data_IF_584969614394
#
_entry.id   IF_584969614394
#
_cell.length_a   1.000
_cell.length_b   1.000
_cell.length_c   1.000
_cell.angle_alpha   90.00
_cell.angle_beta   90.00
_cell.angle_gamma   90.00
#
_symmetry.space_group_name_H-M   'P 1'
#
loop_
_entity.id
_entity.type
_entity.pdbx_description
1 polymer ?
#
# COMPACT_ATOMS: atom_id res chain seq x y z
N UNK A 1 -10.58 -4.53 8.01
CA UNK A 1 -10.23 -5.35 6.90
C UNK A 1 -11.54 -5.61 6.22
N UNK A 2 -11.97 -5.51 4.95
CA UNK A 2 -12.75 -6.31 4.17
C UNK A 2 -12.11 -6.53 2.59
N UNK A 3 -12.77 -7.80 2.30
CA UNK A 3 -12.09 -8.51 1.03
C UNK A 3 -13.65 -7.39 -0.24
N UNK A 4 -12.94 -7.18 -1.45
CA UNK A 4 -13.92 -6.60 -2.18
C UNK A 4 -13.88 -7.25 -3.71
N UNK A 5 -14.83 -7.04 -4.63
CA UNK A 5 -14.85 -7.78 -5.44
C UNK A 5 -14.30 -7.69 -6.64
N UNK A 6 -13.40 -8.38 -7.41
CA UNK A 6 -12.14 -7.81 -7.85
C UNK A 6 -12.70 -8.08 -9.45
N UNK A 7 -13.71 -8.69 -9.58
CA UNK A 7 -14.64 -8.94 -11.36
C UNK A 7 -14.73 -7.17 -11.75
N UNK A 8 -15.45 -6.40 -10.49
CA UNK A 8 -15.73 -5.50 -11.12
C UNK A 8 -14.62 -4.23 -11.20
N UNK A 9 -13.69 -4.18 -10.96
CA UNK A 9 -11.89 -3.14 -10.72
C UNK A 9 -11.48 -3.48 -11.79
N UNK A 10 -11.31 -4.92 -12.19
CA UNK A 10 -10.07 -5.35 -13.32
C UNK A 10 -10.38 -5.15 -14.52
N UNK A 11 -11.47 -4.52 -15.32
CA UNK A 11 -11.66 -3.89 -16.39
C UNK A 11 -11.62 -2.55 -16.60
N UNK A 12 -12.13 -1.61 -15.29
CA UNK A 12 -11.10 -0.23 -15.85
C UNK A 12 -11.93 0.12 -14.11
N UNK A 13 -10.29 0.07 -13.28
CA UNK A 13 -10.65 -0.13 -12.28
C UNK A 13 -10.23 1.93 -11.55
N UNK A 14 -11.18 1.82 -10.25
CA UNK A 14 -11.39 3.48 -10.37
C UNK A 14 -9.84 4.15 -9.74
N UNK A 15 -9.14 3.14 -9.52
CA UNK A 15 -7.77 3.40 -9.19
C UNK A 15 -6.43 2.63 -9.62
N UNK A 16 -5.26 3.05 -9.81
CA UNK A 16 -4.04 2.34 -10.63
C UNK A 16 -3.80 0.62 -9.66
N UNK A 17 -3.39 0.47 -9.97
CA UNK A 17 -2.20 -0.71 -9.24
C UNK A 17 -1.06 -0.82 -9.64
N UNK A 18 -0.39 -0.60 -8.51
CA UNK A 18 1.15 -0.96 -8.66
C UNK A 18 1.88 -1.84 -7.97
N UNK A 19 2.81 -2.54 -8.51
CA UNK A 19 3.21 -3.68 -8.32
C UNK A 19 4.45 -3.76 -7.08
N UNK A 20 4.00 -4.17 -6.04
CA UNK A 20 5.13 -3.99 -4.77
C UNK A 20 6.34 -4.70 -4.17
N UNK A 21 5.44 -5.70 -3.96
CA UNK A 21 6.36 -6.99 -3.01
C UNK A 21 6.17 -8.09 -3.80
N UNK A 22 7.10 -8.77 -4.16
CA UNK A 22 7.16 -10.04 -3.92
C UNK A 22 6.48 -11.32 -2.77
N UNK A 23 5.76 -11.88 -2.32
CA UNK A 23 5.64 -12.38 -0.83
C UNK A 23 5.85 -13.86 -1.12
N UNK A 24 6.66 -13.90 -0.32
CA UNK A 24 7.04 -15.61 0.10
C UNK A 24 6.52 -16.54 1.02
N UNK A 25 4.99 -16.53 0.43
CA UNK A 25 4.35 -17.13 1.51
C UNK A 25 3.65 -17.95 0.27
N UNK A 26 3.68 -19.27 0.81
CA UNK A 26 2.51 -20.56 0.17
C UNK A 26 0.93 -19.65 -0.20
N UNK A 27 0.66 -20.86 -0.92
CA UNK A 27 -0.91 -20.46 -1.45
C UNK A 27 -2.11 -21.03 -0.36
N UNK A 28 -1.38 -21.91 0.26
CA UNK A 28 -2.30 -22.98 1.63
C UNK A 28 -2.29 -22.10 2.44
N UNK A 29 -1.12 -21.57 3.24
CA UNK A 29 -1.21 -20.33 4.17
C UNK A 29 -1.43 -18.96 3.93
N UNK A 30 -1.62 -18.38 2.68
CA UNK A 30 -2.38 -17.38 2.29
C UNK A 30 -4.03 -17.42 2.15
N UNK A 31 -4.77 -18.65 1.80
CA UNK A 31 -6.07 -18.90 1.65
C UNK A 31 -5.99 -19.12 2.94
N UNK A 32 -5.02 -20.29 4.27
CA UNK A 32 -5.84 -19.79 5.45
C UNK A 32 -6.04 -18.59 6.14
N UNK A 33 -4.97 -17.41 5.66
CA UNK A 33 -5.02 -16.42 6.66
C UNK A 33 -5.99 -15.33 6.09
N UNK A 34 -6.30 -15.78 4.52
CA UNK A 34 -7.76 -14.55 3.90
C UNK A 34 -9.26 -15.39 4.72
N UNK A 35 -8.73 -16.69 4.88
CA UNK A 35 -10.20 -17.38 5.28
C UNK A 35 -11.19 -17.74 4.23
N UNK A 36 -11.22 -17.35 3.14
CA UNK A 36 -12.17 -17.45 1.82
C UNK A 36 -11.77 -17.55 0.61
N UNK A 37 -12.49 -18.45 -0.41
CA UNK A 37 -11.92 -19.03 -1.54
C UNK A 37 -11.37 -16.96 -2.18
N UNK A 38 -10.16 -17.75 -3.30
CA UNK A 38 -9.73 -16.70 -4.21
C UNK A 38 -11.00 -16.77 -4.86
N UNK A 39 -10.71 -15.41 -5.89
CA UNK A 39 -10.79 -15.21 -7.46
C UNK A 39 -10.06 -16.14 -8.21
N UNK A 40 -10.42 -16.90 -9.09
CA UNK A 40 -9.30 -17.55 -9.92
C UNK A 40 -9.42 -16.90 -10.94
N UNK A 41 -8.80 -16.92 -12.27
CA UNK A 41 -8.11 -16.32 -13.40
C UNK A 41 -7.23 -17.09 -13.50
N UNK A 42 -7.85 -17.20 -15.33
CA UNK A 42 -6.84 -17.84 -16.04
C UNK A 42 -5.70 -17.16 -16.90
N UNK A 43 -4.36 -17.25 -16.37
CA UNK A 43 -3.53 -16.16 -16.90
C UNK A 43 -2.86 -16.48 -18.39
N UNK A 44 -2.73 -16.62 -19.63
CA UNK A 44 -2.27 -17.30 -20.72
C UNK A 44 -0.91 -17.73 -20.67
N UNK A 45 -0.44 -18.84 -20.69
CA UNK A 45 1.04 -19.05 -20.53
C UNK A 45 1.42 -19.02 -18.87
N UNK A 46 0.57 -18.78 -18.31
CA UNK A 46 1.20 -19.02 -16.75
C UNK A 46 -0.19 -20.11 -15.54
N UNK A 47 -1.06 -19.98 -16.53
CA UNK A 47 -2.05 -21.43 -15.81
C UNK A 47 -2.73 -20.06 -15.00
N UNK A 48 -3.85 -21.22 -13.70
CA UNK A 48 -4.29 -20.39 -13.21
C UNK A 48 -3.82 -19.71 -12.20
N UNK A 49 -4.49 -18.13 -11.35
CA UNK A 49 -4.16 -17.57 -11.10
C UNK A 49 -5.02 -17.48 -9.80
N UNK A 50 -4.41 -17.79 -8.12
CA UNK A 50 -5.37 -17.46 -7.04
C UNK A 50 -5.32 -15.83 -6.53
N UNK A 51 -6.44 -15.42 -6.86
CA UNK A 51 -6.25 -13.36 -6.62
C UNK A 51 -7.10 -13.19 -5.35
N UNK A 52 -6.78 -12.93 -4.55
CA UNK A 52 -7.52 -12.03 -3.11
C UNK A 52 -7.41 -10.65 -3.40
N UNK A 53 -7.69 -9.52 -2.91
CA UNK A 53 -8.04 -8.06 -2.66
C UNK A 53 -8.81 -7.74 -1.36
N UNK A 54 -7.82 -6.83 -0.46
CA UNK A 54 -8.40 -6.29 0.67
C UNK A 54 -8.30 -4.63 0.68
N UNK A 55 -9.39 -4.03 1.27
CA UNK A 55 -9.62 -2.82 1.36
C UNK A 55 -9.27 -2.59 3.14
N UNK A 56 -8.53 -1.50 3.20
CA UNK A 56 -8.01 -1.10 4.89
C UNK A 56 -8.81 -0.26 5.23
N UNK A 57 -9.16 0.39 6.20
CA UNK A 57 -10.01 1.31 6.88
C UNK A 57 -9.16 2.38 6.46
N UNK A 58 -8.12 2.59 6.38
CA UNK A 58 -7.41 4.10 5.97
C UNK A 58 -7.80 4.57 4.21
N UNK A 59 -8.29 3.43 3.67
CA UNK A 59 -8.63 3.53 2.54
C UNK A 59 -7.57 2.77 1.19
N UNK A 60 -6.62 1.90 1.76
CA UNK A 60 -5.66 1.46 0.90
C UNK A 60 -6.01 0.17 0.53
N UNK A 61 -5.87 0.12 -0.38
CA UNK A 61 -6.35 -1.15 -1.55
C UNK A 61 -5.35 -1.98 -1.69
N UNK A 62 -5.10 -3.24 -1.58
CA UNK A 62 -4.14 -4.14 -1.84
C UNK A 62 -4.69 -5.19 -2.54
N UNK A 63 -3.99 -5.74 -3.82
CA UNK A 63 -4.68 -7.42 -4.33
C UNK A 63 -3.26 -8.18 -3.98
N UNK A 64 -3.38 -9.09 -3.95
CA UNK A 64 -2.81 -10.57 -4.10
C UNK A 64 -2.39 -11.53 -4.99
N UNK A 65 -1.82 -11.86 -5.87
CA UNK A 65 -2.16 -13.31 -7.13
C UNK A 65 -0.78 -14.26 -6.78
N UNK A 66 -1.53 -15.17 -7.01
CA UNK A 66 -0.66 -16.64 -6.89
C UNK A 66 -0.85 -17.14 -7.53
N UNK A 67 0.11 -17.20 -8.25
CA UNK A 67 0.42 -18.09 -9.96
C UNK A 67 0.60 -19.33 -9.16
N UNK A 68 -0.26 -20.80 -10.03
CA UNK A 68 -0.17 -21.96 -10.00
C UNK A 68 1.03 -22.44 -9.82
N UNK A 69 1.76 -21.93 -11.07
CA UNK A 69 3.40 -22.44 -11.44
C UNK A 69 4.37 -21.83 -10.86
N UNK A 70 4.18 -20.96 -9.63
CA UNK A 70 5.13 -20.12 -8.86
C UNK A 70 4.88 -20.68 -7.51
N UNK A 71 6.17 -19.91 -6.68
CA UNK A 71 6.70 -20.26 -5.55
C UNK A 71 6.18 -18.62 -4.87
N UNK A 72 5.11 -18.20 -3.96
CA UNK A 72 4.94 -17.31 -3.39
C UNK A 72 4.11 -16.71 -4.42
N UNK A 73 3.50 -15.50 -3.85
CA UNK A 73 2.34 -13.87 -4.82
C UNK A 73 2.98 -12.62 -5.15
N UNK A 74 2.84 -12.02 -5.50
CA UNK A 74 2.19 -10.58 -6.21
C UNK A 74 1.79 -9.87 -5.61
N UNK A 75 2.08 -8.59 -5.00
CA UNK A 75 1.59 -7.62 -3.93
C UNK A 75 1.02 -6.75 -5.08
N UNK A 76 0.26 -6.33 -4.83
CA UNK A 76 -0.32 -5.16 -5.61
C UNK A 76 -1.01 -4.11 -4.80
N UNK A 77 -0.81 -2.68 -5.05
CA UNK A 77 -1.65 -1.43 -4.14
C UNK A 77 -2.25 -0.49 -4.72
N UNK A 78 -3.02 0.08 -4.50
CA UNK A 78 -3.48 1.31 -5.08
C UNK A 78 -3.11 2.59 -4.83
N UNK A 79 -1.65 2.42 -3.60
CA UNK A 79 -0.65 3.40 -4.03
C UNK A 79 0.72 2.97 -4.11
N UNK A 80 1.90 3.97 -4.58
CA UNK A 80 2.95 3.72 -5.08
C UNK A 80 3.98 3.76 -3.97
N UNK A 81 3.36 2.98 -2.25
CA UNK A 81 4.06 3.63 -1.40
C UNK A 81 4.36 2.06 -0.74
N UNK A 82 5.57 1.60 -1.17
CA UNK A 82 6.05 0.10 -0.22
C UNK A 82 5.50 0.41 0.85
N UNK A 83 6.49 1.68 2.12
CA UNK A 83 6.36 1.26 3.19
C UNK A 83 5.02 0.93 4.44
N UNK A 84 3.71 2.06 3.19
CA UNK A 84 2.85 1.85 3.34
C UNK A 84 1.61 0.52 3.90
N UNK A 85 1.76 -0.16 2.85
CA UNK A 85 1.41 -1.86 2.26
C UNK A 85 1.99 -2.57 3.41
N UNK A 86 3.66 -2.16 4.03
CA UNK A 86 4.39 -3.19 5.19
C UNK A 86 3.91 -2.55 6.39
N UNK A 87 3.06 -1.97 6.74
CA UNK A 87 2.07 -1.44 7.51
C UNK A 87 1.30 -2.63 8.23
N UNK A 88 0.36 -2.37 6.97
CA UNK A 88 -0.53 -3.28 6.95
C UNK A 88 -0.58 -4.93 7.24
N UNK A 89 0.99 -5.65 6.78
CA UNK A 89 1.39 -6.91 7.62
C UNK A 89 2.13 -7.28 8.11
N UNK A 90 2.15 -6.87 9.44
CA UNK A 90 3.17 -6.97 10.28
C UNK A 90 3.62 -8.49 10.00
N UNK A 91 2.39 -9.16 10.20
CA UNK A 91 2.74 -10.36 10.05
C UNK A 91 3.32 -11.58 9.42
N UNK A 92 3.73 -10.65 8.13
CA UNK A 92 4.39 -11.18 6.98
C UNK A 92 5.33 -10.34 7.05
N UNK A 93 5.89 -9.23 7.52
CA UNK A 93 6.80 -8.39 7.36
C UNK A 93 8.48 -9.12 6.52
N UNK A 94 8.36 -10.19 7.53
CA UNK A 94 10.12 -10.73 6.93
C UNK A 94 9.80 -11.77 5.68
N UNK A 95 8.84 -11.87 5.35
CA UNK A 95 8.04 -12.59 3.89
C UNK A 95 7.74 -11.42 2.53
N UNK A 96 7.70 -10.35 2.77
CA UNK A 96 7.59 -9.83 1.95
C UNK A 96 9.11 -8.99 1.50
N UNK A 97 9.44 -8.94 0.22
CA UNK A 97 10.69 -8.77 -0.54
C UNK A 97 10.34 -7.28 -1.59
N UNK A 98 11.04 -5.98 -1.29
CA UNK A 98 10.20 -5.19 -2.07
C UNK A 98 10.94 -5.35 -3.29
N UNK A 99 10.20 -4.99 -4.74
CA UNK A 99 10.40 -4.74 -5.78
C UNK A 99 11.53 -3.69 -6.13
N UNK A 100 13.06 -3.62 -6.44
CA UNK A 100 13.77 -2.82 -6.57
C UNK A 100 13.01 -1.52 -6.91
N UNK A 101 13.24 -0.32 -6.65
CA UNK A 101 12.56 1.04 -7.30
C UNK A 101 12.61 0.91 -8.73
N UNK A 102 13.59 0.82 -9.57
CA UNK A 102 13.45 0.55 -11.04
C UNK A 102 13.06 -0.18 -11.93
N UNK A 103 12.41 -1.31 -11.09
CA UNK A 103 11.78 -2.26 -11.87
C UNK A 103 10.81 -1.94 -12.73
N UNK A 104 10.18 -0.94 -12.35
CA UNK A 104 8.79 -0.53 -12.65
C UNK A 104 8.55 0.91 -12.70
N UNK A 105 9.14 1.63 -12.93
CA UNK A 105 9.86 2.65 -12.59
C UNK A 105 8.88 3.42 -13.90
N UNK A 106 9.08 3.59 -15.42
CA UNK A 106 8.52 3.67 -16.27
C UNK A 106 7.13 3.74 -16.54
N UNK A 107 6.62 1.91 -15.88
CA UNK A 107 5.38 1.85 -15.77
C UNK A 107 4.26 2.32 -15.06
N UNK A 108 5.11 2.94 -13.74
CA UNK A 108 4.77 3.87 -12.88
C UNK A 108 4.27 4.54 -12.93
N UNK A 109 4.88 5.65 -13.82
CA UNK A 109 5.23 7.06 -14.09
C UNK A 109 4.36 6.74 -15.45
N UNK A 110 3.90 5.98 -16.41
CA UNK A 110 2.76 5.99 -16.89
C UNK A 110 1.63 5.95 -16.17
N UNK A 111 1.72 5.48 -15.47
CA UNK A 111 -0.29 4.73 -15.01
C UNK A 111 0.02 5.70 -13.78
N UNK A 112 1.12 6.71 -12.72
CA UNK A 112 0.44 8.21 -12.49
C UNK A 112 -0.05 9.52 -13.19
N UNK A 113 0.56 9.35 -14.52
CA UNK A 113 0.05 10.18 -15.53
C UNK A 113 -1.15 9.96 -16.17
N UNK A 114 -1.21 8.73 -16.49
CA UNK A 114 -2.94 8.37 -16.28
C UNK A 114 -4.05 8.66 -15.52
N UNK A 115 -3.67 8.57 -14.04
CA UNK A 115 -4.48 8.52 -13.51
C UNK A 115 -4.42 9.88 -12.89
N UNK A 116 -4.01 10.90 -12.87
CA UNK A 116 -3.40 12.11 -12.39
C UNK A 116 -4.47 12.85 -12.35
N UNK A 117 -5.38 13.09 -13.09
CA UNK A 117 -6.30 14.24 -13.00
C UNK A 117 -7.62 13.65 -11.86
N UNK A 118 -7.84 12.43 -11.87
CA UNK A 118 -8.60 11.55 -11.29
C UNK A 118 -7.87 11.96 -9.85
N UNK A 119 -6.69 11.51 -9.59
CA UNK A 119 -5.94 10.87 -8.43
C UNK A 119 -4.92 11.90 -8.26
N UNK A 120 -4.82 13.29 -8.08
CA UNK A 120 -3.90 14.02 -8.06
C UNK A 120 -2.62 13.46 -6.37
N UNK A 121 -3.18 13.17 -5.55
CA UNK A 121 -2.39 12.44 -4.48
C UNK A 121 -1.57 11.74 -4.82
N UNK A 122 -1.52 10.69 -6.08
CA UNK A 122 -0.10 10.21 -6.84
C UNK A 122 0.87 10.90 -7.13
N UNK A 123 0.96 12.21 -7.38
CA UNK A 123 1.87 12.70 -7.85
C UNK A 123 2.78 13.80 -6.48
N UNK A 124 2.12 13.60 -5.51
CA UNK A 124 2.50 14.12 -3.70
C UNK A 124 3.27 12.58 -3.25
N UNK A 125 4.23 11.34 -3.45
CA UNK A 125 4.05 10.63 -2.56
C UNK A 125 5.32 10.77 -1.93
N UNK A 126 5.41 11.85 -1.16
CA UNK A 126 6.51 12.07 -0.37
C UNK A 126 6.02 13.69 0.19
N UNK A 127 5.29 14.44 -0.35
CA UNK A 127 4.75 15.58 0.37
C UNK A 127 4.47 15.52 1.96
N UNK A 128 3.88 14.75 2.51
CA UNK A 128 3.43 14.84 3.99
C UNK A 128 4.32 14.45 4.86
N UNK A 129 4.28 15.00 6.12
CA UNK A 129 5.27 14.39 7.10
C UNK A 129 4.44 14.74 8.28
N UNK A 130 4.32 13.35 9.04
CA UNK A 130 3.80 12.90 10.40
C UNK A 130 4.42 13.68 11.18
N UNK A 131 3.89 14.45 12.05
CA UNK A 131 4.87 15.02 13.40
C UNK A 131 3.95 14.81 14.92
N UNK A 132 4.74 14.70 15.66
CA UNK A 132 4.55 14.68 16.90
C UNK A 132 5.04 16.13 18.13
N UNK A 133 4.19 16.04 19.16
CA UNK A 133 4.83 17.38 19.95
C UNK A 133 5.69 15.94 21.07
N UNK A 134 7.41 17.03 21.20
CA UNK A 134 8.04 15.80 22.33
C UNK A 134 7.72 16.61 23.30
N UNK A 135 8.61 16.01 24.62
CA UNK A 135 8.45 16.03 25.34
C UNK A 135 8.51 17.88 26.14
N UNK A 136 9.58 17.97 25.59
CA UNK A 136 9.77 19.52 25.31
C UNK A 136 8.93 20.95 24.52
N UNK A 137 7.78 20.52 24.39
CA UNK A 137 6.76 21.19 23.48
C UNK A 137 7.48 21.35 22.20
N UNK A 138 8.80 20.87 21.61
CA UNK A 138 8.97 21.17 20.39
C UNK A 138 8.36 19.90 19.30
N UNK A 139 8.34 20.52 18.05
CA UNK A 139 7.71 19.80 16.81
C UNK A 139 8.65 18.53 16.76
N UNK A 140 7.97 17.50 16.36
CA UNK A 140 9.54 16.46 16.16
C UNK A 140 8.89 15.45 14.81
N UNK A 141 9.32 15.27 14.07
CA UNK A 141 8.93 14.26 12.77
C UNK A 141 9.10 12.50 13.25
N UNK A 142 7.98 12.01 12.77
CA UNK A 142 7.86 10.13 12.90
C UNK A 142 7.66 10.16 11.58
N UNK A 143 9.09 8.87 11.36
CA UNK A 143 9.41 8.42 10.34
C UNK A 143 9.58 9.02 8.87
N UNK A 144 9.55 8.69 7.97
CA UNK A 144 9.91 9.74 6.59
C UNK A 144 8.99 10.74 6.30
N UNK A 145 9.14 11.45 5.11
CA UNK A 145 7.42 12.20 4.34
C UNK A 145 7.57 10.99 3.52
N UNK A 146 6.08 10.81 3.41
CA UNK A 146 5.29 10.14 2.96
C UNK A 146 4.01 10.87 2.17
N UNK A 147 3.35 9.55 1.37
CA UNK A 147 1.73 10.06 1.23
C UNK A 147 0.98 10.47 2.02
N UNK A 148 -0.15 11.16 1.62
CA UNK A 148 -0.94 12.09 2.27
C UNK A 148 -1.96 10.58 3.31
N UNK A 149 -2.47 9.43 2.47
CA UNK A 149 -2.62 8.76 2.95
C UNK A 149 -2.40 7.86 4.30
N UNK A 150 -0.84 7.72 3.85
CA UNK A 150 0.22 6.70 4.81
C UNK A 150 0.24 7.77 6.05
N UNK A 151 0.65 8.58 6.23
CA UNK A 151 0.61 9.82 7.21
C UNK A 151 -0.43 10.13 7.71
N UNK A 152 -2.01 9.61 7.42
CA UNK A 152 -2.64 9.81 8.17
C UNK A 152 -3.16 8.34 8.83
N UNK A 153 -2.36 7.15 8.19
CA UNK A 153 -2.74 6.05 8.61
C UNK A 153 -2.03 5.77 10.03
N UNK A 154 -0.58 5.91 9.80
CA UNK A 154 0.05 6.35 11.14
C UNK A 154 -0.42 7.50 12.01
N UNK A 155 -1.08 8.24 11.97
CA UNK A 155 -1.74 9.41 13.19
C UNK A 155 -2.99 8.66 13.32
N UNK A 156 -3.74 7.88 12.93
CA UNK A 156 -5.09 7.01 13.37
C UNK A 156 -4.13 6.41 14.48
N UNK A 157 -3.36 5.07 13.88
CA UNK A 157 -2.70 4.11 14.60
C UNK A 157 -1.73 4.88 16.01
N UNK A 158 -1.26 5.67 15.95
CA UNK A 158 -0.95 5.80 17.18
C UNK A 158 -1.80 6.91 18.25
N UNK A 159 -2.79 7.79 17.29
CA UNK A 159 -3.77 8.14 18.49
C UNK A 159 -4.52 7.10 19.07
N UNK A 160 -4.72 5.81 18.16
CA UNK A 160 -5.54 4.66 18.47
C UNK A 160 -4.83 4.04 19.85
N UNK A 161 -3.36 3.80 20.17
CA UNK A 161 -3.04 3.99 21.45
C UNK A 161 -3.43 4.29 22.49
N UNK A 162 -4.28 6.10 22.69
CA UNK A 162 -4.61 6.63 23.89
C UNK A 162 -3.57 7.58 24.26
N UNK A 163 -2.31 7.45 23.77
CA UNK A 163 -0.96 8.31 24.83
C UNK A 163 -1.81 9.67 24.56
N UNK A 164 -1.30 10.71 25.64
CA UNK A 164 -1.55 12.16 26.05
C UNK A 164 -0.21 12.81 25.20
N UNK A 165 -0.19 12.08 23.88
CA UNK A 165 0.87 12.72 22.61
C UNK A 165 -0.19 13.40 21.43
N UNK A 166 0.07 14.80 21.24
CA UNK A 166 -0.65 15.53 20.10
C UNK A 166 0.14 14.73 18.87
N UNK A 167 -0.42 14.59 17.23
CA UNK A 167 0.23 13.92 16.59
C UNK A 167 -0.66 14.84 15.53
N UNK A 168 0.42 15.27 14.62
CA UNK A 168 -0.23 15.97 13.25
C UNK A 168 0.10 15.77 12.25
N UNK A 169 -0.21 15.48 11.12
CA UNK A 169 0.43 15.57 9.27
C UNK A 169 0.34 17.09 9.02
N UNK A 170 1.57 17.61 8.38
CA UNK A 170 1.67 18.64 7.31
C UNK A 170 2.12 18.32 5.92
N UNK A 171 1.74 19.12 5.12
CA UNK A 171 2.53 19.20 3.76
C UNK A 171 3.69 20.16 3.91
N UNK A 172 4.66 19.38 3.19
CA UNK A 172 6.06 19.63 2.99
C UNK A 172 6.00 20.78 2.02
N UNK A 173 6.80 21.66 1.56
CA UNK A 173 7.30 22.87 0.92
C UNK A 173 8.24 22.07 -0.40
N UNK A 174 8.94 22.96 -1.14
CA UNK A 174 9.43 22.63 -2.34
C UNK A 174 11.08 22.04 -1.95
N UNK A 175 11.13 23.11 -0.34
CA UNK A 175 12.54 22.39 0.37
C UNK A 175 12.24 21.66 1.38
N UNK A 176 10.89 21.10 1.32
CA UNK A 176 11.35 19.64 2.99
C UNK A 176 11.06 20.37 4.31
N UNK A 177 10.18 21.61 3.90
CA UNK A 177 10.28 22.58 5.08
C UNK A 177 8.70 22.12 5.13
N UNK A 178 7.79 22.79 6.65
CA UNK A 178 6.75 22.38 6.85
C UNK A 178 5.80 24.06 6.06
N UNK A 179 4.67 23.28 5.13
CA UNK A 179 4.58 24.81 4.02
C UNK A 179 2.97 25.26 4.64
#
# INVERSE_FOLDING_TARGET
>A
MKLFDIETEGKKPARPWFQLFLLHVDRRTAREWFGTEPFVEFVQGLGDADIWAVKFDCGLTVGFEFLHLETGGSIRASEPNPSHVQRHFQNWKSKLEPYPASTFADLDAMTIDHYAERHPELLEPRSYQLWRQGDDGNEMPIGEPTSLLDAKCWQTELESHKHKQIYWVSKLDSTGKKG
#
